data_IF_472268825335
#
_entry.id   IF_472268825335
#
_cell.length_a   1.000
_cell.length_b   1.000
_cell.length_c   1.000
_cell.angle_alpha   90.00
_cell.angle_beta   90.00
_cell.angle_gamma   90.00
#
_symmetry.space_group_name_H-M   'P 1'
#
loop_
_entity.id
_entity.type
_entity.pdbx_description
1 polymer ?
#
# COMPACT_ATOMS: atom_id res chain seq x y z
N UNK A 1 1.92 27.53 -10.49
CA UNK A 1 2.67 26.86 -8.75
C UNK A 1 1.38 26.45 -8.13
N UNK A 2 1.49 25.24 -7.68
CA UNK A 2 0.78 24.28 -6.96
C UNK A 2 0.63 25.40 -5.77
N UNK A 3 -1.15 26.19 -5.15
CA UNK A 3 -1.13 26.45 -3.99
C UNK A 3 -1.78 26.03 -3.25
N UNK A 4 -1.76 26.28 -2.10
CA UNK A 4 -3.11 26.14 -1.17
C UNK A 4 -4.52 26.86 -1.42
N UNK A 5 -5.44 25.52 -1.21
CA UNK A 5 -6.66 26.48 -2.13
C UNK A 5 -7.56 26.18 -0.41
N UNK A 6 -9.12 27.36 -0.46
CA UNK A 6 -9.86 26.05 0.10
C UNK A 6 -10.50 24.73 -0.25
N UNK A 7 -10.77 23.65 0.49
CA UNK A 7 -11.47 22.32 0.08
C UNK A 7 -12.32 22.43 -0.23
N UNK A 8 -13.65 23.55 -0.10
CA UNK A 8 -14.82 23.50 -0.28
C UNK A 8 -14.88 23.87 -2.24
N UNK A 9 -14.18 24.89 -2.55
CA UNK A 9 -14.01 25.58 -3.55
C UNK A 9 -13.42 24.59 -4.13
N UNK A 10 -12.54 23.64 -4.45
CA UNK A 10 -11.66 22.57 -4.90
C UNK A 10 -12.47 21.21 -5.06
N UNK A 11 -12.83 21.08 -3.59
CA UNK A 11 -14.20 19.90 -4.37
C UNK A 11 -15.72 20.08 -4.91
N UNK A 12 -15.87 21.29 -5.15
CA UNK A 12 -16.76 21.70 -5.90
C UNK A 12 -16.69 21.70 -7.76
N UNK A 13 -15.45 21.62 -8.02
CA UNK A 13 -15.14 21.56 -9.75
C UNK A 13 -15.08 19.95 -9.50
N UNK A 14 -15.28 19.20 -8.89
CA UNK A 14 -14.98 17.38 -8.85
C UNK A 14 -16.56 16.75 -9.41
N UNK A 15 -16.18 16.25 -10.25
CA UNK A 15 -17.06 15.19 -10.91
C UNK A 15 -18.15 14.58 -9.40
N UNK A 16 -19.54 14.17 -9.62
CA UNK A 16 -19.74 13.48 -9.07
C UNK A 16 -19.36 11.90 -8.48
N UNK A 17 -19.36 11.68 -6.64
CA UNK A 17 -18.63 10.72 -6.51
C UNK A 17 -19.08 9.93 -6.73
N UNK A 18 -18.12 8.32 -7.09
CA UNK A 18 -18.92 7.35 -7.93
C UNK A 18 -20.06 6.43 -7.12
N UNK A 19 -21.32 6.23 -7.42
CA UNK A 19 -22.15 5.73 -6.44
C UNK A 19 -21.57 4.24 -5.63
N UNK A 20 -21.55 4.41 -4.84
CA UNK A 20 -21.31 3.48 -3.49
C UNK A 20 -21.90 2.20 -3.82
N UNK A 21 -22.94 2.05 -4.38
CA UNK A 21 -24.44 1.34 -4.18
C UNK A 21 -23.72 -0.03 -4.57
N UNK A 22 -23.14 -1.18 -3.82
CA UNK A 22 -22.74 -2.50 -3.48
C UNK A 22 -21.48 -2.54 -4.47
N UNK A 23 -20.00 -1.65 -4.16
CA UNK A 23 -19.07 -1.68 -4.72
C UNK A 23 -18.21 -2.51 -3.62
N UNK A 24 -18.26 -2.28 -2.49
CA UNK A 24 -17.71 -3.59 -1.54
C UNK A 24 -17.93 -4.77 -1.61
N UNK A 25 -19.34 -4.78 -1.98
CA UNK A 25 -19.75 -6.38 -2.49
C UNK A 25 -18.74 -7.06 -3.94
N UNK A 26 -18.98 -6.08 -4.65
CA UNK A 26 -18.30 -6.15 -5.88
C UNK A 26 -16.77 -6.62 -6.05
N UNK A 27 -15.61 -6.17 -4.62
CA UNK A 27 -14.73 -5.71 -4.07
C UNK A 27 -14.60 -7.31 -3.81
N UNK A 28 -15.42 -7.64 -2.94
CA UNK A 28 -15.16 -8.66 -2.14
C UNK A 28 -15.40 -10.18 -3.38
N UNK A 29 -16.22 -10.51 -4.11
CA UNK A 29 -16.00 -11.14 -5.51
C UNK A 29 -14.72 -11.34 -5.95
N UNK A 30 -14.52 -10.16 -6.83
CA UNK A 30 -13.34 -10.04 -7.18
C UNK A 30 -12.59 -10.62 -6.71
N UNK A 31 -12.13 -10.10 -5.73
CA UNK A 31 -10.96 -10.90 -4.45
C UNK A 31 -11.06 -12.43 -4.32
N UNK A 32 -11.88 -12.95 -4.02
CA UNK A 32 -12.36 -14.50 -4.12
C UNK A 32 -12.74 -14.94 -5.30
N UNK A 33 -12.83 -14.79 -6.40
CA UNK A 33 -13.16 -15.23 -7.84
C UNK A 33 -11.55 -15.54 -8.64
N UNK A 34 -10.64 -13.98 -8.08
CA UNK A 34 -9.15 -14.06 -8.45
C UNK A 34 -8.58 -15.04 -7.66
N UNK A 35 -8.74 -16.15 -6.58
CA UNK A 35 -8.37 -17.17 -6.06
C UNK A 35 -6.63 -16.34 -5.39
N UNK A 36 -6.18 -15.48 -5.68
CA UNK A 36 -5.08 -14.64 -5.17
C UNK A 36 -5.33 -14.57 -3.71
N UNK A 37 -4.16 -14.45 -3.03
CA UNK A 37 -3.87 -13.90 -1.40
C UNK A 37 -3.41 -12.63 -1.87
N UNK A 38 -4.11 -11.25 -1.21
CA UNK A 38 -3.26 -9.82 -0.67
C UNK A 38 -2.30 -10.40 0.24
N UNK A 39 -0.96 -9.74 -0.53
CA UNK A 39 0.25 -9.32 0.97
C UNK A 39 0.36 -8.46 0.82
N UNK A 40 0.05 -7.56 2.20
CA UNK A 40 0.00 -6.01 2.35
C UNK A 40 1.79 -6.03 3.11
N UNK A 41 2.30 -5.32 2.28
CA UNK A 41 3.90 -4.83 3.34
C UNK A 41 3.17 -3.49 4.04
N UNK A 42 3.54 -3.36 5.31
CA UNK A 42 3.35 -1.86 5.93
C UNK A 42 4.51 -1.65 6.47
N UNK A 43 4.93 -0.28 6.32
CA UNK A 43 6.14 0.45 6.46
C UNK A 43 6.32 0.69 8.52
N UNK A 44 5.08 0.64 8.95
CA UNK A 44 4.91 1.34 10.18
C UNK A 44 4.20 0.13 11.24
N UNK A 45 4.27 -0.31 12.30
CA UNK A 45 3.59 -0.84 13.24
C UNK A 45 1.44 -0.04 13.59
N UNK A 46 2.10 1.07 13.29
CA UNK A 46 0.93 1.98 13.92
C UNK A 46 -0.65 1.57 12.67
N UNK A 47 0.07 1.32 11.36
CA UNK A 47 -0.97 0.54 10.43
C UNK A 47 -1.74 -0.07 10.39
N UNK A 48 -1.16 -1.01 11.06
CA UNK A 48 -2.02 -2.59 11.48
C UNK A 48 -2.93 -2.84 12.41
N UNK A 49 -2.84 -1.48 13.23
CA UNK A 49 -4.12 -1.36 14.51
C UNK A 49 -5.62 -1.16 13.96
N UNK A 50 -5.74 -0.87 12.52
CA UNK A 50 -7.30 -0.38 11.95
C UNK A 50 -7.64 -1.73 11.02
N UNK A 51 -7.09 -2.73 11.46
CA UNK A 51 -7.44 -4.10 10.99
C UNK A 51 -7.52 -4.96 11.98
N UNK A 52 -8.93 -6.09 11.96
CA UNK A 52 -8.94 -7.21 12.75
C UNK A 52 -9.19 -8.66 12.02
N UNK A 53 -9.06 -9.48 12.90
CA UNK A 53 -9.01 -11.08 12.23
C UNK A 53 -8.10 -11.22 11.00
N UNK A 54 -6.77 -10.64 11.04
CA UNK A 54 -5.79 -10.81 10.10
C UNK A 54 -4.65 -11.03 10.48
N UNK A 55 -3.91 -11.80 10.04
CA UNK A 55 -2.42 -12.13 9.78
C UNK A 55 -1.98 -10.87 9.85
N UNK A 56 -0.66 -11.05 11.06
CA UNK A 56 0.01 -9.82 10.94
C UNK A 56 1.64 -10.61 11.41
N UNK A 57 2.26 -10.61 10.27
CA UNK A 57 3.69 -11.19 10.48
C UNK A 57 4.66 -10.31 10.86
N UNK A 58 5.56 -10.64 11.58
CA UNK A 58 7.04 -9.79 12.34
C UNK A 58 8.43 -10.11 11.53
N UNK A 59 7.84 -11.19 10.64
CA UNK A 59 9.18 -11.48 9.89
C UNK A 59 8.91 -12.28 8.68
N UNK A 60 9.48 -12.66 7.44
CA UNK A 60 9.47 -13.13 6.53
C UNK A 60 10.11 -14.33 6.05
N UNK A 61 10.14 -15.09 6.85
CA UNK A 61 11.31 -16.87 6.65
C UNK A 61 9.87 -17.54 5.87
N UNK A 62 10.68 -18.18 4.48
CA UNK A 62 9.75 -19.20 3.85
C UNK A 62 8.51 -19.93 3.96
N UNK A 63 8.96 -20.39 5.58
CA UNK A 63 7.61 -21.53 6.12
C UNK A 63 6.82 -20.46 6.71
N UNK A 64 7.11 -19.70 7.11
CA UNK A 64 5.76 -18.37 7.88
C UNK A 64 4.78 -18.16 6.81
N UNK A 65 5.82 -17.59 6.02
CA UNK A 65 5.00 -16.92 4.38
C UNK A 65 3.87 -18.29 4.09
N UNK A 66 4.84 -19.46 3.53
CA UNK A 66 4.13 -20.18 3.27
C UNK A 66 2.77 -20.87 3.82
N UNK A 67 2.49 -21.00 5.63
CA UNK A 67 1.66 -20.77 6.09
C UNK A 67 0.37 -20.22 5.90
N UNK A 68 0.63 -18.50 5.62
CA UNK A 68 0.16 -17.33 5.98
C UNK A 68 -0.93 -17.55 3.84
N UNK A 69 -0.02 -17.81 3.50
CA UNK A 69 -0.44 -17.90 1.99
C UNK A 69 -1.67 -19.14 1.76
N UNK A 70 -0.99 -20.45 3.18
CA UNK A 70 -2.43 -21.53 2.83
C UNK A 70 -3.57 -21.04 3.76
N UNK A 71 -3.10 -20.35 4.20
CA UNK A 71 -4.92 -19.38 4.98
C UNK A 71 -5.68 -19.27 4.36
N UNK A 72 -7.18 -19.56 4.54
CA UNK A 72 -8.40 -19.21 3.75
C UNK A 72 -8.55 -17.78 3.61
N UNK A 73 -7.77 -16.97 4.63
CA UNK A 73 -8.21 -15.34 4.92
C UNK A 73 -7.85 -14.95 3.30
N UNK A 74 -8.38 -14.05 2.66
CA UNK A 74 -7.80 -12.96 1.72
C UNK A 74 -6.98 -12.48 1.58
N UNK A 75 -6.26 -12.04 3.14
CA UNK A 75 -5.24 -11.05 3.08
C UNK A 75 -4.18 -11.56 4.47
N UNK A 76 -3.26 -11.01 3.98
CA UNK A 76 -2.31 -11.18 5.44
C UNK A 76 -1.31 -10.04 5.29
N UNK A 77 -0.50 -9.61 6.76
CA UNK A 77 0.24 -8.26 6.60
C UNK A 77 1.69 -8.94 6.77
N UNK A 78 2.68 -8.09 6.35
CA UNK A 78 4.43 -8.20 6.72
C UNK A 78 4.50 -7.07 7.54
N UNK A 79 4.95 -6.52 8.71
CA UNK A 79 5.03 -5.79 9.35
C UNK A 79 6.74 -5.59 8.57
N UNK A 80 6.88 -4.57 7.76
CA UNK A 80 8.43 -4.66 7.53
C UNK A 80 8.80 -3.53 8.51
N UNK A 81 8.33 -2.38 9.15
CA UNK A 81 8.57 -1.66 10.07
C UNK A 81 10.00 -0.97 9.66
N UNK A 82 9.85 -0.37 8.39
CA UNK A 82 11.57 0.10 8.08
C UNK A 82 11.13 1.48 7.19
N UNK A 83 10.20 2.55 8.02
CA UNK A 83 10.03 3.78 8.15
C UNK A 83 11.14 4.19 8.66
N UNK A 84 11.87 4.12 9.34
CA UNK A 84 12.42 4.67 10.54
C UNK A 84 14.08 4.20 9.90
N UNK A 85 13.93 3.37 9.24
CA UNK A 85 15.60 2.96 8.48
C UNK A 85 15.95 3.80 7.74
N UNK A 86 17.61 3.24 6.94
CA UNK A 86 17.51 4.38 5.95
C UNK A 86 17.04 3.49 4.31
N UNK A 87 16.99 4.26 3.45
CA UNK A 87 16.13 3.71 2.13
C UNK A 87 17.08 2.61 1.47
N UNK A 88 17.83 2.45 2.03
CA UNK A 88 19.30 1.12 1.03
C UNK A 88 18.69 -0.38 2.19
N UNK A 89 18.59 0.13 3.42
CA UNK A 89 17.83 -0.89 4.52
C UNK A 89 16.53 -1.16 3.96
N UNK A 90 15.73 0.06 3.48
CA UNK A 90 14.62 -0.76 3.47
C UNK A 90 14.31 -1.48 1.92
N UNK A 91 15.11 -0.92 0.75
CA UNK A 91 15.02 -1.51 -0.42
C UNK A 91 15.41 -2.95 -0.23
N UNK A 92 16.46 -3.35 0.62
CA UNK A 92 17.23 -4.51 0.89
C UNK A 92 16.50 -5.59 1.85
N UNK A 93 15.17 -5.14 2.56
CA UNK A 93 14.31 -5.95 3.13
C UNK A 93 13.09 -6.33 2.22
N UNK A 94 12.96 -4.97 1.23
CA UNK A 94 11.93 -5.36 0.16
C UNK A 94 11.91 -6.32 -0.70
N UNK A 95 13.40 -6.36 -1.06
CA UNK A 95 14.23 -7.66 -1.72
C UNK A 95 13.77 -8.65 -1.09
N UNK A 96 14.15 -8.96 0.11
CA UNK A 96 14.19 -10.64 0.57
C UNK A 96 12.88 -11.00 1.07
N UNK A 97 11.96 -9.89 0.79
CA UNK A 97 10.23 -10.73 1.45
C UNK A 97 10.10 -10.82 -0.37
N UNK A 98 10.32 -9.73 -1.19
CA UNK A 98 10.08 -10.61 -3.09
C UNK A 98 10.45 -11.88 -3.00
N UNK A 99 11.96 -11.95 -2.57
CA UNK A 99 12.51 -13.78 -3.04
C UNK A 99 11.68 -14.63 -2.40
N UNK A 100 11.56 -14.64 -0.89
CA UNK A 100 11.16 -15.23 0.02
C UNK A 100 9.74 -15.39 -0.26
N UNK A 101 8.99 -14.27 -0.41
CA UNK A 101 7.30 -14.39 -1.22
C UNK A 101 7.17 -15.45 -2.05
N UNK A 102 8.01 -15.28 -3.37
CA UNK A 102 7.51 -16.20 -4.95
C UNK A 102 8.48 -17.94 -3.99
N UNK A 103 8.74 -17.92 -3.18
CA UNK A 103 9.30 -19.38 -3.13
C UNK A 103 8.00 -19.95 -2.03
N UNK A 104 7.57 -19.38 -0.95
CA UNK A 104 6.45 -19.46 -0.54
C UNK A 104 5.68 -19.73 -1.29
N UNK A 105 5.18 -18.92 -2.18
CA UNK A 105 3.62 -18.91 -2.79
C UNK A 105 4.02 -20.37 -3.69
N UNK A 106 5.01 -20.22 -4.15
CA UNK A 106 5.52 -22.12 -4.72
C UNK A 106 5.00 -23.16 -4.02
N UNK A 107 5.32 -22.80 -2.90
CA UNK A 107 5.60 -24.29 -1.91
C UNK A 107 3.93 -24.00 -1.54
N UNK A 108 3.12 -22.87 -1.19
CA UNK A 108 1.67 -22.68 -0.99
C UNK A 108 0.90 -23.51 -2.00
N UNK A 109 1.35 -23.43 -3.57
CA UNK A 109 0.68 -23.63 -4.53
C UNK A 109 -0.54 -22.81 -4.78
N UNK A 110 -0.27 -21.44 -4.13
CA UNK A 110 -0.77 -19.70 -3.85
C UNK A 110 -0.81 -18.79 -4.78
N UNK A 111 -1.25 -18.32 -5.59
CA UNK A 111 -0.36 -17.07 -6.22
C UNK A 111 -1.06 -15.98 -5.51
N UNK A 112 -0.73 -14.78 -5.64
CA UNK A 112 -0.42 -13.59 -4.38
C UNK A 112 -0.75 -12.08 -5.37
N UNK A 113 -1.20 -11.10 -4.98
CA UNK A 113 -0.72 -9.51 -5.22
C UNK A 113 -0.41 -8.90 -4.22
N UNK A 114 0.53 -7.94 -4.06
CA UNK A 114 1.09 -7.30 -3.32
C UNK A 114 0.42 -5.53 -3.22
N UNK A 115 0.16 -5.10 -1.83
CA UNK A 115 -0.19 -3.96 -1.66
C UNK A 115 1.03 -3.08 -0.94
N UNK A 116 1.86 -2.84 -1.26
CA UNK A 116 2.75 -1.85 -0.54
C UNK A 116 1.59 -0.40 0.42
N UNK A 117 1.76 -0.92 1.32
CA UNK A 117 0.93 0.31 2.57
C UNK A 117 1.85 1.30 2.85
N UNK A 118 1.44 2.41 2.87
CA UNK A 118 2.62 3.25 3.39
C UNK A 118 2.10 4.81 3.98
N UNK A 119 2.56 5.40 5.04
CA UNK A 119 2.31 6.77 5.47
C UNK A 119 0.78 7.60 4.52
N UNK A 120 0.44 8.11 4.98
CA UNK A 120 -0.99 8.95 3.91
C UNK A 120 -0.57 10.41 3.82
N UNK A 121 0.54 10.38 4.35
CA UNK A 121 1.27 11.63 3.63
C UNK A 121 3.01 11.93 3.29
N UNK A 122 3.32 10.40 2.33
CA UNK A 122 3.80 10.47 1.98
C UNK A 122 5.67 10.49 2.46
N UNK A 123 5.73 9.46 3.73
CA UNK A 123 6.63 9.28 4.64
C UNK A 123 7.08 8.34 4.21
N UNK A 124 8.53 7.86 4.56
CA UNK A 124 8.74 6.39 4.23
C UNK A 124 10.22 6.89 3.24
N UNK A 125 10.36 5.51 2.52
CA UNK A 125 11.18 6.01 1.35
C UNK A 125 10.73 5.24 -0.52
N UNK A 126 9.96 5.48 -0.08
CA UNK A 126 9.43 5.97 -1.81
C UNK A 126 9.85 6.91 -2.83
N UNK A 127 10.21 6.34 -4.08
CA UNK A 127 10.18 5.26 -4.77
C UNK A 127 10.87 3.86 -4.07
N UNK A 128 11.83 4.52 -3.64
CA UNK A 128 13.21 3.03 -3.35
C UNK A 128 12.41 1.62 -3.01
N UNK A 129 11.53 1.94 -1.85
CA UNK A 129 10.86 0.42 -1.37
C UNK A 129 10.10 -0.18 -2.72
N UNK A 130 9.27 0.61 -3.37
CA UNK A 130 8.86 -0.20 -4.36
C UNK A 130 9.22 -0.37 -5.51
N UNK A 131 10.54 -0.10 -5.81
CA UNK A 131 11.36 -0.01 -6.68
C UNK A 131 11.93 -1.30 -6.62
N UNK A 132 12.76 -1.13 -5.80
CA UNK A 132 13.61 -2.34 -5.14
C UNK A 132 12.08 -4.10 -5.48
N UNK A 133 11.23 -4.15 -4.60
CA UNK A 133 9.86 -4.67 -4.28
C UNK A 133 9.68 -5.22 -5.78
N UNK A 134 9.41 -4.25 -6.90
CA UNK A 134 9.00 -4.30 -8.21
C UNK A 134 9.64 -4.90 -8.96
N UNK A 135 11.05 -4.95 -8.97
CA UNK A 135 12.29 -5.37 -9.59
C UNK A 135 12.44 -6.57 -9.36
N UNK A 136 12.66 -7.21 -7.95
CA UNK A 136 12.72 -8.34 -7.29
C UNK A 136 11.54 -9.02 -7.99
N UNK A 137 10.51 -8.73 -7.61
CA UNK A 137 9.51 -9.74 -8.23
C UNK A 137 9.44 -9.93 -9.58
N UNK A 138 9.70 -8.99 -10.54
CA UNK A 138 9.79 -9.35 -12.19
C UNK A 138 10.48 -9.86 -12.08
N UNK A 139 12.17 -10.34 -11.56
CA UNK A 139 13.50 -10.79 -11.61
C UNK A 139 12.67 -12.26 -11.08
N UNK A 140 12.20 -12.62 -10.50
CA UNK A 140 11.70 -13.86 -9.75
C UNK A 140 10.57 -14.56 -10.41
N UNK A 141 9.65 -13.66 -11.23
CA UNK A 141 8.48 -14.03 -11.82
C UNK A 141 8.15 -14.39 -12.81
N UNK A 142 9.52 -13.68 -13.63
CA UNK A 142 10.14 -13.14 -14.72
C UNK A 142 8.95 -12.96 -15.76
N UNK A 143 8.36 -11.77 -15.38
CA UNK A 143 7.03 -11.17 -16.05
C UNK A 143 7.17 -9.36 -15.17
N UNK A 144 7.41 -8.67 -15.92
CA UNK A 144 7.06 -7.43 -16.10
C UNK A 144 6.13 -6.56 -15.12
N UNK A 145 5.35 -5.28 -14.37
CA UNK A 145 4.30 -4.75 -13.78
C UNK A 145 4.31 -3.89 -14.86
N UNK A 146 3.24 -3.47 -16.03
CA UNK A 146 2.98 -2.45 -17.05
C UNK A 146 2.57 -0.73 -16.11
N UNK A 147 2.45 -1.17 -14.68
CA UNK A 147 2.23 0.06 -13.97
C UNK A 147 2.17 -0.12 -12.46
N UNK A 148 2.59 1.25 -11.98
CA UNK A 148 2.22 0.95 -10.52
C UNK A 148 1.01 2.14 -9.97
N UNK A 149 0.20 1.54 -8.81
CA UNK A 149 -1.29 2.58 -9.02
C UNK A 149 -0.30 2.81 -7.15
N UNK A 150 -0.32 4.12 -6.96
CA UNK A 150 -0.31 5.69 -6.20
C UNK A 150 -1.75 5.74 -5.86
N UNK A 151 -2.28 5.67 -4.65
CA UNK A 151 -3.11 6.28 -4.14
C UNK A 151 -3.17 6.04 -2.65
N UNK A 152 -2.65 7.41 -2.39
CA UNK A 152 -2.38 7.90 -0.82
C UNK A 152 -3.87 8.78 -0.35
N UNK A 153 -4.53 8.53 -1.12
CA UNK A 153 -5.89 9.30 -0.56
C UNK A 153 -6.62 8.47 0.46
N UNK A 154 -7.10 9.31 1.14
CA UNK A 154 -7.20 9.13 2.60
C UNK A 154 -7.61 10.08 3.41
N UNK A 155 -9.63 9.80 3.21
CA UNK A 155 -10.64 10.90 3.79
C UNK A 155 -11.08 10.65 4.96
N UNK A 156 -10.93 10.15 5.56
CA UNK A 156 -10.74 10.27 7.51
C UNK A 156 -9.96 10.70 7.76
N UNK A 157 -8.42 10.79 7.42
CA UNK A 157 -7.27 11.15 7.80
C UNK A 157 -7.48 12.76 6.78
N UNK A 158 -8.16 13.33 6.47
CA UNK A 158 -8.24 14.25 5.72
C UNK A 158 -7.01 14.87 4.24
N UNK A 159 -6.58 13.82 3.56
CA UNK A 159 -5.86 13.83 2.96
C UNK A 159 -6.57 13.06 1.25
N UNK A 160 -6.32 14.18 0.39
CA UNK A 160 -6.73 14.54 -0.74
C UNK A 160 -5.94 14.47 -1.95
N UNK A 161 -5.60 13.17 -2.67
CA UNK A 161 -5.40 13.74 -4.48
C UNK A 161 -6.21 14.34 -4.76
N UNK A 162 -5.78 15.23 -6.14
CA UNK A 162 -6.65 15.97 -7.14
C UNK A 162 -5.18 16.69 -8.39
N UNK A 163 -5.65 16.27 -9.08
CA UNK A 163 -4.71 16.69 -10.14
C UNK A 163 -3.37 16.13 -10.03
N UNK A 164 -3.34 15.32 -9.51
CA UNK A 164 -1.48 14.24 -9.41
C UNK A 164 -1.30 15.23 -8.64
N UNK A 165 -1.46 16.41 -7.42
CA UNK A 165 -0.88 16.70 -6.37
C UNK A 165 -1.88 15.90 -4.92
N UNK A 166 -1.28 15.84 -3.76
CA UNK A 166 -1.67 15.17 -2.78
C UNK A 166 -1.42 16.60 -2.16
N UNK A 167 -2.39 16.45 -0.99
CA UNK A 167 -2.96 17.57 -0.07
C UNK A 167 -3.06 17.25 0.98
N UNK A 168 -2.75 17.76 2.36
CA UNK A 168 -3.30 17.28 3.79
C UNK A 168 -4.40 18.69 4.23
N UNK A 169 -5.25 18.20 4.91
CA UNK A 169 -6.63 19.37 5.27
C UNK A 169 -5.80 19.80 6.61
N UNK A 170 -5.88 21.49 6.48
CA UNK A 170 -5.05 22.22 7.79
C UNK A 170 -6.32 23.18 7.62
N UNK A 171 -6.95 22.80 8.57
CA UNK A 171 -8.69 23.60 8.95
C UNK A 171 -9.47 23.65 7.87
N UNK A 172 -9.74 24.62 7.32
CA UNK A 172 -10.33 24.73 5.91
C UNK A 172 -9.72 24.53 4.75
N UNK A 173 -8.68 24.43 4.56
CA UNK A 173 -7.06 24.32 3.72
C UNK A 173 -6.87 23.04 2.96
N UNK A 174 -6.33 22.96 2.07
CA UNK A 174 -6.03 22.09 1.24
C UNK A 174 -4.80 22.50 1.13
N UNK A 175 -3.47 21.95 1.56
CA UNK A 175 -2.13 22.28 1.53
C UNK A 175 -0.90 21.28 1.16
N UNK A 176 -1.03 21.61 -0.24
CA UNK A 176 0.13 20.32 -0.61
C UNK A 176 0.98 19.68 0.46
N UNK A 177 1.26 18.42 0.11
CA UNK A 177 1.60 17.68 1.67
C UNK A 177 3.67 18.05 1.50
N UNK A 178 3.67 18.25 0.77
CA UNK A 178 5.27 19.13 0.40
C UNK A 178 5.62 20.21 0.83
N UNK A 179 4.63 20.79 1.27
CA UNK A 179 4.59 21.92 2.24
C UNK A 179 4.09 21.94 3.54
N UNK A 180 3.80 20.64 3.87
CA UNK A 180 3.33 20.57 5.45
C UNK A 180 4.43 20.70 6.31
N UNK A 181 4.47 20.27 7.77
CA UNK A 181 4.93 19.81 8.12
C UNK A 181 5.78 18.46 8.29
N UNK A 182 5.02 17.81 7.85
CA UNK A 182 5.15 16.26 7.41
C UNK A 182 6.59 16.19 6.36
N UNK A 183 6.63 17.17 5.51
CA UNK A 183 7.83 17.15 4.85
C UNK A 183 9.30 17.74 5.03
N UNK A 184 9.42 17.80 6.26
CA UNK A 184 10.07 18.63 6.94
C UNK A 184 11.25 17.90 8.30
#
# INVERSE_FOLDING_TARGET
MITTQRKDDLCATLPLPWPDVGLAAEIERAVTASGRKVVVLDDDPTGTQTVHDIDVLATWQIDDLAVALADPAPAFYILTNSRSLSAAQAALINQEIAHNLVQAARRAGREFVIVSRSDSTLRGHYPAEVDALANALEAELGRPYDGLLLIPFFLEGGRYTLDDVHYVLQGERLVPAGETEFAR
#
